data_IF_236174983976
#
_entry.id   IF_236174983976
#
_cell.length_a   1.000
_cell.length_b   1.000
_cell.length_c   1.000
_cell.angle_alpha   90.00
_cell.angle_beta   90.00
_cell.angle_gamma   90.00
#
_symmetry.space_group_name_H-M   'P 1'
#
loop_
_entity.id
_entity.type
_entity.pdbx_description
1 polymer ?
#
# COMPACT_ATOMS: atom_id res chain seq x y z
N UNK A 1 5.72 4.40 13.48
CA UNK A 1 4.38 5.10 13.43
C UNK A 1 3.65 3.48 13.02
N UNK A 2 2.29 4.01 13.80
CA UNK A 2 1.54 2.24 13.50
C UNK A 2 0.84 2.65 12.69
N UNK A 3 0.12 3.44 11.80
CA UNK A 3 -0.57 3.87 10.56
C UNK A 3 0.01 3.24 9.46
N UNK A 4 1.38 2.85 9.02
CA UNK A 4 1.82 3.11 7.92
C UNK A 4 2.37 0.83 8.08
N UNK A 5 2.37 0.37 9.26
CA UNK A 5 2.47 -1.05 9.22
C UNK A 5 0.73 -1.27 8.97
N UNK A 6 -0.19 -0.93 10.05
CA UNK A 6 -1.69 -0.81 9.23
C UNK A 6 -1.68 -1.06 8.24
N UNK A 7 -1.66 0.14 7.45
CA UNK A 7 -1.93 0.20 5.78
C UNK A 7 -1.05 -0.86 5.14
N UNK A 8 -0.04 -0.91 5.30
CA UNK A 8 0.70 -2.10 4.34
C UNK A 8 0.26 -3.25 4.67
N UNK A 9 -0.17 -3.75 5.72
CA UNK A 9 -1.15 -4.76 6.20
C UNK A 9 -2.76 -4.91 5.25
N UNK A 10 -3.24 -3.83 5.55
CA UNK A 10 -5.05 -3.84 4.68
C UNK A 10 -4.33 -3.68 3.39
N UNK A 11 -3.31 -3.41 2.56
CA UNK A 11 -3.06 -3.11 1.42
C UNK A 11 -2.86 -4.35 0.60
N UNK A 12 -1.84 -5.24 1.69
CA UNK A 12 -1.98 -6.94 1.35
C UNK A 12 -3.15 -7.95 1.28
N UNK A 13 -4.12 -7.30 1.92
CA UNK A 13 -5.02 -8.28 2.50
C UNK A 13 -6.26 -7.76 1.30
N UNK A 14 -6.24 -6.52 0.75
CA UNK A 14 -6.79 -6.17 -0.06
C UNK A 14 -6.70 -6.29 -1.77
N UNK A 15 -5.90 -7.24 -1.82
CA UNK A 15 -5.22 -7.53 -3.06
C UNK A 15 -5.18 -6.49 -4.36
N UNK A 16 -5.28 -5.52 -4.43
CA UNK A 16 -6.18 -4.63 -5.59
C UNK A 16 -7.37 -4.63 -5.56
N UNK A 17 -8.30 -4.80 -4.71
CA UNK A 17 -9.81 -4.64 -4.92
C UNK A 17 -10.23 -3.40 -4.26
N UNK A 18 -9.25 -2.78 -3.86
CA UNK A 18 -10.16 -1.32 -3.25
C UNK A 18 -8.66 -0.14 -3.94
N UNK A 19 -9.22 0.74 -4.00
CA UNK A 19 -8.19 1.84 -3.83
C UNK A 19 -7.01 2.08 -3.17
N UNK A 20 -6.02 2.47 -3.63
CA UNK A 20 -5.03 3.09 -2.64
C UNK A 20 -5.78 4.47 -1.35
N UNK A 21 -6.75 4.85 -1.90
CA UNK A 21 -7.78 5.98 -0.88
C UNK A 21 -8.37 5.23 -0.23
N UNK A 22 -9.13 4.24 -0.20
CA UNK A 22 -10.36 3.52 0.29
C UNK A 22 -9.58 3.04 1.07
N UNK A 23 -8.10 2.13 1.05
CA UNK A 23 -7.70 1.31 2.19
C UNK A 23 -7.67 2.27 3.06
N UNK A 24 -6.84 3.57 2.70
CA UNK A 24 -6.47 4.92 3.94
C UNK A 24 -7.77 5.09 4.66
N UNK A 25 -8.71 5.52 3.87
CA UNK A 25 -9.93 5.57 4.36
C UNK A 25 -10.48 4.56 6.15
N UNK A 26 -10.24 3.34 5.37
CA UNK A 26 -11.35 2.49 5.95
C UNK A 26 -10.15 2.34 7.56
N UNK A 27 -9.32 3.41 7.34
CA UNK A 27 -8.30 3.34 8.80
C UNK A 27 -8.65 4.68 9.43
N UNK A 28 -9.16 5.48 8.64
CA UNK A 28 -10.03 6.70 9.39
C UNK A 28 -8.43 7.81 8.82
N UNK A 29 -7.80 7.66 7.70
CA UNK A 29 -6.36 8.07 7.13
C UNK A 29 -7.13 8.96 6.35
N UNK A 30 -6.98 10.57 5.76
CA UNK A 30 -7.63 11.30 4.86
C UNK A 30 -6.35 10.95 3.84
N UNK A 31 -6.71 11.77 2.69
CA UNK A 31 -6.24 11.30 1.13
C UNK A 31 -4.75 11.89 1.49
N UNK A 32 -4.52 12.65 2.22
CA UNK A 32 -3.18 13.04 2.19
C UNK A 32 -2.68 12.56 2.39
N UNK A 33 -2.92 12.13 3.76
CA UNK A 33 -1.70 11.10 4.94
C UNK A 33 -1.79 10.34 4.12
N UNK A 34 -2.36 9.32 3.31
CA UNK A 34 -2.47 8.04 3.10
C UNK A 34 -1.58 8.14 1.94
N UNK A 35 -1.60 9.33 0.56
CA UNK A 35 -0.49 9.54 -0.53
C UNK A 35 0.62 9.79 0.08
N UNK A 36 1.15 10.44 1.38
CA UNK A 36 2.41 10.38 2.21
C UNK A 36 2.71 9.51 2.34
N UNK A 37 1.56 8.04 3.17
CA UNK A 37 2.19 6.97 3.62
C UNK A 37 2.43 5.99 2.20
N UNK A 38 1.74 5.97 1.20
CA UNK A 38 2.12 5.25 -0.28
C UNK A 38 3.87 6.00 -0.50
N UNK A 39 3.90 7.24 -0.49
CA UNK A 39 5.04 7.84 -0.89
C UNK A 39 6.33 7.16 -0.18
N UNK A 40 5.93 6.87 1.30
CA UNK A 40 7.15 6.96 2.01
C UNK A 40 7.21 5.01 1.89
N UNK A 41 6.82 4.44 1.84
CA UNK A 41 6.33 3.13 1.23
C UNK A 41 7.03 2.61 0.67
N UNK A 42 6.91 3.86 -0.68
CA UNK A 42 7.44 3.02 -2.24
C UNK A 42 9.18 3.55 -2.04
N UNK A 43 9.66 4.70 -1.37
CA UNK A 43 11.04 5.03 -1.49
C UNK A 43 11.75 4.38 -0.31
N UNK A 44 10.87 2.95 0.90
CA UNK A 44 11.59 1.69 1.51
C UNK A 44 11.19 0.49 0.35
N UNK A 45 10.89 0.88 -0.62
CA UNK A 45 10.82 -0.55 -2.01
C UNK A 45 10.17 -1.61 -0.86
N UNK A 46 9.32 -1.08 -0.42
CA UNK A 46 8.29 -2.01 0.57
C UNK A 46 6.61 -2.14 -0.37
N UNK A 47 6.52 -1.77 -1.63
CA UNK A 47 5.43 -1.26 -2.56
C UNK A 47 5.95 -1.15 -3.90
N UNK A 48 4.82 -1.45 -4.99
CA UNK A 48 5.49 -1.42 -6.53
C UNK A 48 3.92 -0.37 -7.19
N UNK A 49 4.82 0.37 -8.03
CA UNK A 49 3.61 0.85 -8.93
C UNK A 49 3.45 -0.30 -9.74
N UNK A 50 2.54 -1.12 -9.97
CA UNK A 50 1.75 -1.80 -11.08
C UNK A 50 0.31 -0.97 -11.24
N UNK A 51 0.21 -0.71 -13.15
CA UNK A 51 -0.71 -0.81 -13.58
C UNK A 51 -2.12 -1.22 -13.41
N UNK A 52 -2.45 -1.60 -12.02
CA UNK A 52 -3.49 -2.50 -12.04
C UNK A 52 -5.24 -1.65 -12.30
N UNK A 53 -6.23 -2.25 -12.60
CA UNK A 53 -7.11 -1.71 -12.64
C UNK A 53 -7.80 -0.37 -11.27
N UNK A 54 -8.14 -1.35 -10.48
CA UNK A 54 -8.40 -0.36 -9.17
C UNK A 54 -7.66 -0.19 -8.54
N UNK A 55 -6.05 -0.76 -7.85
CA UNK A 55 -5.21 0.00 -7.25
C UNK A 55 -3.93 0.06 -7.96
N UNK A 56 -3.20 1.13 -8.41
CA UNK A 56 -2.05 1.04 -9.40
C UNK A 56 -0.70 0.87 -7.91
N UNK A 57 -1.44 0.03 -6.65
CA UNK A 57 -0.04 0.00 -5.97
C UNK A 57 0.23 -1.46 -5.42
N UNK A 58 1.14 -2.29 -5.58
CA UNK A 58 1.11 -3.28 -5.15
C UNK A 58 2.60 -3.62 -4.14
N UNK A 59 1.79 -4.21 -3.00
CA UNK A 59 2.89 -4.50 -2.09
C UNK A 59 3.56 -5.64 -2.18
N UNK A 60 4.94 -5.51 -1.95
CA UNK A 60 6.00 -6.36 -2.94
C UNK A 60 5.95 -7.35 -1.65
N UNK A 61 5.39 -8.40 -1.86
CA UNK A 61 5.81 -9.88 -1.16
C UNK A 61 7.44 -9.91 -1.22
N UNK A 62 7.75 -9.66 0.26
CA UNK A 62 9.47 -10.20 0.40
C UNK A 62 9.64 -11.62 0.04
N UNK A 63 9.19 -12.14 -1.34
CA UNK A 63 9.70 -13.27 -1.89
C UNK A 63 10.66 -13.71 -1.55
N UNK A 64 11.03 -14.65 -0.82
CA UNK A 64 12.35 -15.06 -1.47
C UNK A 64 13.31 -14.78 -2.58
N UNK A 65 14.20 -14.26 -2.29
CA UNK A 65 15.38 -14.02 -3.28
C UNK A 65 15.61 -15.64 -3.61
N UNK A 66 14.86 -16.28 -4.67
CA UNK A 66 15.37 -17.74 -4.72
C UNK A 66 15.66 -17.31 -6.35
N UNK A 67 17.02 -17.59 -5.77
CA UNK A 67 18.58 -17.77 -6.96
C UNK A 67 18.41 -18.99 -7.71
#
# INVERSE_FOLDING_TARGET
MENKDTYYRLLTENKGQRNEIEVGEQIGLEEETTREIIAQLLAEHRIEYVLDRACNYRPLKRGKMST
#
